data_IF_417060389535
#
_entry.id   IF_417060389535
#
_cell.length_a   1.000
_cell.length_b   1.000
_cell.length_c   1.000
_cell.angle_alpha   90.00
_cell.angle_beta   90.00
_cell.angle_gamma   90.00
#
_symmetry.space_group_name_H-M   'P 1'
#
loop_
_entity.id
_entity.type
_entity.pdbx_description
1 polymer ?
#
# COMPACT_ATOMS: atom_id res chain seq x y z
N UNK A 1 -4.46 53.94 -5.02
CA UNK A 1 -4.51 52.59 -4.33
C UNK A 1 -5.06 51.59 -5.59
N UNK A 2 -4.32 50.99 -5.90
CA UNK A 2 -4.41 50.16 -7.26
C UNK A 2 -4.46 48.87 -6.74
N UNK A 3 -5.24 48.56 -6.05
CA UNK A 3 -5.73 46.64 -5.54
C UNK A 3 -5.36 45.61 -6.75
N UNK A 4 -3.88 45.86 -6.90
CA UNK A 4 -3.63 44.41 -7.60
C UNK A 4 -4.17 43.24 -7.16
N UNK A 5 -5.37 42.62 -7.74
CA UNK A 5 -6.08 41.35 -7.54
C UNK A 5 -5.26 40.53 -8.36
N UNK A 6 -4.13 40.17 -7.01
CA UNK A 6 -3.83 38.51 -7.51
C UNK A 6 -4.69 37.69 -7.78
N UNK A 7 -4.92 37.19 -8.87
CA UNK A 7 -6.25 35.74 -8.92
C UNK A 7 -4.92 34.90 -8.69
N UNK A 8 -4.96 34.21 -7.70
CA UNK A 8 -4.35 32.93 -7.35
C UNK A 8 -5.05 31.90 -8.03
N UNK A 9 -4.71 31.15 -8.57
CA UNK A 9 -5.26 29.90 -9.72
C UNK A 9 -5.26 28.92 -8.75
N UNK A 10 -5.76 28.40 -8.43
CA UNK A 10 -5.93 27.15 -7.89
C UNK A 10 -5.71 25.83 -8.62
N UNK A 11 -4.62 24.66 -8.10
CA UNK A 11 -4.15 24.03 -8.82
C UNK A 11 -4.64 22.46 -8.57
N UNK A 12 -5.33 21.82 -9.05
CA UNK A 12 -5.95 20.46 -8.24
C UNK A 12 -4.83 18.95 -8.84
N UNK A 13 -5.04 18.50 -7.78
CA UNK A 13 -4.46 17.03 -7.88
C UNK A 13 -4.93 15.64 -7.58
N UNK A 14 -5.04 14.88 -8.35
CA UNK A 14 -5.82 13.59 -7.67
C UNK A 14 -4.79 12.70 -6.56
N UNK A 15 -5.37 11.97 -5.76
CA UNK A 15 -4.25 11.55 -4.25
C UNK A 15 -5.18 9.68 -4.47
N UNK A 16 -4.55 8.65 -5.66
CA UNK A 16 -4.57 7.71 -5.14
C UNK A 16 -4.45 6.99 -4.09
N UNK A 17 -4.95 6.42 -2.92
CA UNK A 17 -4.90 5.61 -1.86
C UNK A 17 -5.86 4.72 -1.35
N UNK A 18 -5.36 4.01 -0.33
CA UNK A 18 -6.21 2.63 -0.10
C UNK A 18 -7.16 3.38 0.93
N UNK A 19 -8.73 2.81 1.25
CA UNK A 19 -9.02 3.10 2.87
C UNK A 19 -8.49 2.61 4.01
N UNK A 20 -7.15 2.03 4.07
CA UNK A 20 -6.73 1.46 4.95
C UNK A 20 -6.58 2.18 6.38
N UNK A 21 -6.40 2.02 7.35
CA UNK A 21 -6.43 3.22 8.39
C UNK A 21 -4.61 4.04 8.64
N UNK A 22 -3.97 3.21 8.31
CA UNK A 22 -2.39 3.64 7.76
C UNK A 22 -1.88 4.87 6.84
N UNK A 23 -3.23 4.59 5.51
CA UNK A 23 -3.20 5.65 4.74
C UNK A 23 -3.96 6.89 5.32
N UNK A 24 -5.18 6.69 5.69
CA UNK A 24 -6.46 7.30 6.29
C UNK A 24 -5.18 8.13 7.23
N UNK A 25 -4.69 7.82 8.17
CA UNK A 25 -3.97 8.52 8.72
C UNK A 25 -3.00 9.49 8.44
N UNK A 26 -2.13 9.14 7.20
CA UNK A 26 -0.98 9.88 6.65
C UNK A 26 -1.77 11.10 5.75
N UNK A 27 -3.00 10.66 5.63
CA UNK A 27 -3.23 11.97 4.70
C UNK A 27 -4.77 12.73 5.35
N UNK A 28 -4.69 12.27 6.51
CA UNK A 28 -5.99 13.04 7.31
C UNK A 28 -6.03 14.66 7.16
N UNK A 29 -4.03 15.03 7.39
CA UNK A 29 -4.37 16.45 7.52
C UNK A 29 -4.34 17.53 6.60
N UNK A 30 -4.35 16.35 5.02
CA UNK A 30 -4.40 17.02 3.90
C UNK A 30 -5.80 16.53 3.84
N UNK A 31 -6.53 16.15 3.55
CA UNK A 31 -8.03 15.94 3.77
C UNK A 31 -9.10 16.59 4.28
N UNK A 32 -8.98 16.60 5.96
CA UNK A 32 -9.09 18.01 6.68
C UNK A 32 -9.18 19.41 6.14
N UNK A 33 -7.98 19.93 5.37
CA UNK A 33 -7.46 21.42 5.42
C UNK A 33 -6.53 21.69 6.61
N UNK A 34 -6.01 20.89 7.17
CA UNK A 34 -5.36 21.39 8.74
C UNK A 34 -4.17 21.71 8.03
N UNK A 35 -3.59 21.78 7.18
CA UNK A 35 -1.66 22.09 6.70
C UNK A 35 -2.42 22.72 5.73
N UNK A 36 -1.17 24.24 5.42
CA UNK A 36 -0.82 25.31 4.26
C UNK A 36 -0.39 24.53 3.08
N UNK A 37 -1.14 23.86 2.15
CA UNK A 37 -0.74 23.30 0.72
C UNK A 37 -0.94 24.56 -0.16
N UNK A 38 -0.97 26.29 0.10
CA UNK A 38 -0.76 27.16 -0.72
C UNK A 38 -2.03 27.41 -1.76
N UNK A 39 -1.86 27.09 -3.11
CA UNK A 39 -2.61 27.14 -4.07
C UNK A 39 -3.34 25.54 -4.34
N UNK A 40 -2.36 24.42 -3.80
CA UNK A 40 -2.98 23.33 -4.37
C UNK A 40 -3.90 22.71 -3.22
N UNK A 41 -4.55 22.04 -4.14
CA UNK A 41 -6.05 21.14 -3.60
C UNK A 41 -5.80 19.48 -3.95
N UNK A 42 -6.56 18.82 -3.09
CA UNK A 42 -6.12 17.11 -3.47
C UNK A 42 -7.49 16.82 -3.43
N UNK A 43 -7.91 16.10 -4.38
CA UNK A 43 -8.69 14.87 -4.73
C UNK A 43 -8.10 13.61 -3.91
N UNK A 44 -8.99 12.69 -3.57
CA UNK A 44 -8.73 11.74 -2.73
C UNK A 44 -9.66 10.51 -3.39
N UNK A 45 -9.21 9.57 -4.02
CA UNK A 45 -9.80 8.22 -4.64
C UNK A 45 -8.97 7.22 -4.03
N UNK A 46 -9.92 6.57 -2.78
CA UNK A 46 -10.21 5.47 -2.49
C UNK A 46 -10.05 3.98 -3.16
N UNK A 47 -9.61 3.46 -3.31
CA UNK A 47 -9.18 2.32 -3.72
C UNK A 47 -8.30 0.82 -2.86
N UNK A 48 -8.43 -0.32 -3.24
CA UNK A 48 -7.33 -1.16 -2.97
C UNK A 48 -6.07 -1.21 -3.34
N UNK A 49 -5.04 -1.20 -3.15
CA UNK A 49 -3.77 -1.46 -3.55
C UNK A 49 -3.05 -2.01 -5.09
N UNK A 50 -4.04 -3.20 -4.92
CA UNK A 50 -3.51 -3.23 -6.67
C UNK A 50 -4.35 -3.13 -7.37
N UNK A 51 -5.75 -2.07 -7.17
CA UNK A 51 -6.07 -1.25 -8.19
C UNK A 51 -5.20 -0.02 -8.17
N UNK A 52 -4.82 0.48 -7.47
CA UNK A 52 -3.94 1.42 -7.60
C UNK A 52 -2.33 1.03 -8.82
N UNK A 53 -1.68 0.02 -8.11
CA UNK A 53 -1.12 -0.44 -8.75
C UNK A 53 -0.81 -0.91 -10.42
N UNK A 54 -2.79 -0.96 -10.78
CA UNK A 54 -2.89 -1.18 -12.00
C UNK A 54 -3.58 0.43 -12.78
N UNK A 55 -3.85 1.50 -11.89
CA UNK A 55 -3.98 2.61 -12.32
C UNK A 55 -3.00 3.53 -12.86
N UNK A 56 -1.34 3.40 -11.54
CA UNK A 56 0.03 3.89 -12.35
C UNK A 56 -0.03 3.23 -12.87
N UNK A 57 0.08 1.87 -13.66
CA UNK A 57 0.81 2.19 -15.36
C UNK A 57 0.06 2.72 -16.12
N UNK A 58 -1.51 3.05 -15.73
CA UNK A 58 -1.80 4.16 -16.93
C UNK A 58 -1.61 5.59 -16.27
N UNK A 59 -0.96 6.19 -15.48
CA UNK A 59 -0.69 7.10 -15.21
C UNK A 59 -2.17 7.93 -14.57
N UNK A 60 -2.80 7.19 -14.05
CA UNK A 60 -4.04 7.90 -13.58
C UNK A 60 -4.49 9.07 -12.57
N UNK A 61 -3.29 8.59 -11.83
CA UNK A 61 -3.08 10.06 -10.24
C UNK A 61 -2.34 10.46 -10.44
N UNK A 62 -2.24 11.81 -10.05
CA UNK A 62 -0.69 12.57 -9.88
C UNK A 62 -0.22 12.27 -8.83
N UNK A 63 -0.60 11.73 -7.49
CA UNK A 63 -0.28 10.94 -6.58
C UNK A 63 -0.53 9.40 -6.62
N UNK A 64 -0.07 8.53 -6.26
CA UNK A 64 -0.42 7.36 -5.98
C UNK A 64 0.06 6.74 -4.79
N UNK A 65 -0.78 5.84 -3.80
CA UNK A 65 -0.07 4.65 -3.19
C UNK A 65 0.02 3.68 -3.99
N UNK A 66 1.57 3.19 -3.59
CA UNK A 66 1.60 1.85 -4.71
C UNK A 66 2.51 0.78 -4.07
N UNK A 67 2.64 -0.36 -4.05
CA UNK A 67 3.00 -1.50 -3.82
C UNK A 67 4.63 -1.09 -4.16
N UNK A 68 5.98 -1.36 -3.44
CA UNK A 68 7.25 -1.48 -3.84
C UNK A 68 7.86 -2.09 -4.84
N UNK A 69 6.67 -3.90 -4.91
CA UNK A 69 6.90 -4.37 -6.26
C UNK A 69 6.77 -3.93 -7.41
N UNK A 70 5.66 -3.01 -7.42
CA UNK A 70 5.24 -2.52 -8.47
C UNK A 70 5.90 -1.20 -9.00
N UNK A 71 7.15 -0.60 -8.35
CA UNK A 71 7.45 0.58 -8.54
C UNK A 71 8.27 0.74 -9.45
N UNK A 72 9.18 -0.31 -9.84
CA UNK A 72 10.26 -0.83 -11.03
C UNK A 72 9.71 -0.20 -12.18
N UNK A 73 8.00 -0.76 -12.30
CA UNK A 73 7.66 -0.59 -13.84
C UNK A 73 7.06 0.20 -14.35
N UNK A 74 6.33 1.25 -13.07
CA UNK A 74 6.29 2.98 -13.47
C UNK A 74 7.38 4.15 -12.97
N UNK A 75 8.46 3.26 -12.83
CA UNK A 75 9.70 4.43 -12.45
C UNK A 75 10.11 5.38 -13.52
N UNK A 76 9.59 5.25 -14.36
CA UNK A 76 10.22 6.60 -16.02
C UNK A 76 9.21 7.53 -15.91
N UNK A 77 7.46 7.03 -15.56
CA UNK A 77 6.95 8.01 -15.34
C UNK A 77 6.63 8.56 -14.00
N UNK A 78 7.08 8.01 -12.93
CA UNK A 78 6.72 8.54 -11.57
C UNK A 78 7.95 8.53 -10.62
N UNK A 79 7.71 9.16 -9.52
CA UNK A 79 8.92 9.40 -8.73
C UNK A 79 8.37 8.94 -7.34
N UNK A 80 9.25 7.90 -6.67
CA UNK A 80 8.92 7.80 -4.91
C UNK A 80 9.23 9.08 -4.21
N UNK A 81 8.58 8.89 -3.81
CA UNK A 81 8.82 10.55 -2.43
C UNK A 81 9.51 9.64 -1.38
N UNK A 82 10.22 10.77 -0.63
CA UNK A 82 11.16 9.93 0.40
C UNK A 82 9.95 10.39 2.22
N UNK A 83 8.78 9.76 1.83
CA UNK A 83 7.87 9.96 3.21
C UNK A 83 6.59 8.89 2.89
N UNK A 84 6.04 8.90 3.43
CA UNK A 84 5.15 7.61 3.82
C UNK A 84 5.19 6.64 2.66
N UNK A 85 6.38 6.41 3.48
CA UNK A 85 6.34 4.57 3.25
C UNK A 85 5.81 3.39 4.25
N UNK A 86 5.24 2.32 3.73
CA UNK A 86 4.30 0.70 4.75
C UNK A 86 5.88 0.11 4.61
N UNK A 87 6.31 -0.11 6.09
CA UNK A 87 7.07 -1.04 6.18
C UNK A 87 7.07 -2.07 7.64
N UNK A 88 7.30 -3.35 7.13
CA UNK A 88 6.54 -4.35 7.92
C UNK A 88 7.89 -4.52 8.85
N UNK A 89 8.12 -4.06 10.49
CA UNK A 89 9.34 -4.77 11.10
C UNK A 89 8.66 -5.93 11.70
N UNK A 90 9.07 -6.85 11.60
CA UNK A 90 8.84 -8.37 12.39
C UNK A 90 7.03 -8.75 11.91
N UNK A 91 6.73 -8.36 11.39
CA UNK A 91 5.18 -8.35 10.90
C UNK A 91 4.77 -8.22 8.95
N UNK A 92 4.57 -9.01 8.43
CA UNK A 92 3.85 -8.45 7.19
C UNK A 92 2.78 -9.26 7.08
N UNK A 93 2.48 -9.55 5.26
CA UNK A 93 1.79 -10.33 4.73
C UNK A 93 1.85 -11.84 5.32
N UNK A 94 0.94 -12.69 5.33
CA UNK A 94 0.87 -14.01 5.97
C UNK A 94 0.66 -15.42 4.91
N UNK A 95 1.42 -16.39 4.91
CA UNK A 95 0.44 -17.19 4.34
C UNK A 95 -0.56 -18.37 5.20
N UNK A 96 -1.34 -18.57 4.72
CA UNK A 96 -3.15 -19.26 5.47
C UNK A 96 -3.15 -20.32 5.14
N UNK A 97 -3.64 -21.33 5.93
CA UNK A 97 -4.44 -22.49 5.58
C UNK A 97 -5.44 -22.85 6.10
N UNK A 98 -6.23 -24.04 5.71
CA UNK A 98 -7.25 -24.42 6.06
C UNK A 98 -7.14 -25.36 7.11
N UNK A 99 -6.08 -26.03 7.21
CA UNK A 99 -5.44 -27.25 8.24
C UNK A 99 -4.18 -26.82 8.70
N UNK A 100 -3.72 -27.55 9.33
CA UNK A 100 -2.01 -27.61 9.48
C UNK A 100 -1.46 -27.84 8.23
N UNK A 101 -0.14 -27.10 8.08
CA UNK A 101 0.04 -27.14 6.52
C UNK A 101 2.15 -26.64 6.66
N UNK A 102 2.55 -27.59 6.08
CA UNK A 102 3.88 -26.87 6.03
C UNK A 102 4.39 -25.82 4.64
N UNK A 103 5.25 -25.12 5.20
CA UNK A 103 6.02 -24.26 3.84
C UNK A 103 5.93 -25.24 2.60
N UNK A 104 6.41 -26.55 2.70
CA UNK A 104 6.66 -27.16 1.05
C UNK A 104 5.33 -27.53 0.51
N UNK A 105 4.16 -27.99 1.74
CA UNK A 105 2.61 -28.16 1.11
C UNK A 105 2.01 -27.14 0.39
N UNK A 106 2.61 -25.51 1.32
CA UNK A 106 2.00 -24.75 0.70
C UNK A 106 3.06 -24.06 -0.93
N UNK A 107 4.24 -24.68 -0.88
CA UNK A 107 4.93 -24.25 -2.30
C UNK A 107 4.11 -25.49 -3.50
N UNK A 108 3.61 -26.38 -2.94
CA UNK A 108 2.79 -27.23 -4.41
C UNK A 108 1.72 -27.24 -4.25
N UNK A 109 1.03 -26.29 -4.05
CA UNK A 109 -0.41 -25.71 -4.00
C UNK A 109 -0.62 -24.50 -4.97
N UNK A 110 -1.94 -24.51 -5.32
CA UNK A 110 -2.61 -23.19 -5.80
C UNK A 110 -2.90 -22.02 -4.20
N UNK A 111 -2.06 -21.17 -4.15
CA UNK A 111 -2.32 -20.13 -3.12
C UNK A 111 -3.47 -18.37 -3.74
N UNK A 112 -3.92 -18.26 -3.07
CA UNK A 112 -4.89 -17.29 -3.56
C UNK A 112 -4.33 -16.23 -2.94
N UNK A 113 -3.96 -15.21 -3.65
CA UNK A 113 -3.15 -13.87 -3.89
C UNK A 113 -4.18 -12.49 -4.06
N UNK A 114 -3.56 -11.31 -3.39
CA UNK A 114 -4.57 -10.34 -3.93
C UNK A 114 -4.41 -9.72 -5.24
N UNK A 115 -2.92 -10.25 -5.67
CA UNK A 115 -2.64 -9.21 -6.96
C UNK A 115 -0.81 -9.32 -7.09
N UNK A 116 -0.80 -9.73 -8.39
CA UNK A 116 0.73 -9.92 -8.95
C UNK A 116 1.63 -8.66 -9.12
N UNK A 117 1.02 -7.54 -8.67
CA UNK A 117 1.87 -6.27 -8.85
C UNK A 117 2.11 -5.94 -7.07
N UNK A 118 1.51 -6.83 -5.77
CA UNK A 118 1.71 -6.27 -4.91
C UNK A 118 3.10 -6.79 -4.17
N UNK A 119 3.64 -5.89 -2.93
CA UNK A 119 4.60 -6.35 -2.39
C UNK A 119 4.52 -7.75 -1.83
N UNK A 120 3.24 -8.24 -1.07
CA UNK A 120 3.05 -9.44 -0.77
C UNK A 120 3.26 -10.69 -1.30
N UNK A 121 3.01 -10.44 -2.89
CA UNK A 121 3.50 -11.42 -4.17
C UNK A 121 4.94 -11.32 -4.08
N UNK A 122 5.28 -10.75 -4.41
CA UNK A 122 6.83 -10.51 -4.16
C UNK A 122 7.58 -11.43 -3.29
N UNK A 123 6.90 -10.94 -1.75
CA UNK A 123 7.62 -11.96 -0.74
C UNK A 123 7.05 -13.01 -0.82
N UNK A 124 5.91 -13.61 -1.41
CA UNK A 124 5.67 -15.05 -1.39
C UNK A 124 6.78 -15.53 -2.38
N UNK A 125 6.93 -15.22 -3.36
CA UNK A 125 7.71 -15.45 -4.58
C UNK A 125 9.39 -15.20 -3.90
N UNK A 126 9.75 -15.36 -2.91
CA UNK A 126 11.39 -15.11 -2.13
C UNK A 126 11.29 -15.55 -0.95
N UNK A 127 9.68 -15.94 -0.61
CA UNK A 127 10.47 -17.11 -0.03
C UNK A 127 9.89 -18.47 -0.51
N UNK A 128 8.83 -18.85 -1.33
CA UNK A 128 8.24 -20.02 -1.68
C UNK A 128 9.42 -20.35 -3.05
N UNK A 129 9.67 -19.65 -3.66
CA UNK A 129 9.79 -19.36 -5.32
C UNK A 129 8.95 -19.34 -6.59
N UNK A 130 8.72 -20.01 -7.48
CA UNK A 130 7.78 -19.87 -8.26
C UNK A 130 6.86 -21.22 -7.64
N UNK A 131 5.23 -20.78 -7.55
CA UNK A 131 4.36 -21.40 -6.90
C UNK A 131 2.77 -20.99 -7.60
N UNK A 132 2.41 -21.68 -7.86
CA UNK A 132 0.99 -21.56 -8.67
C UNK A 132 0.03 -20.53 -7.57
N UNK A 133 -0.67 -19.55 -8.56
CA UNK A 133 -1.29 -18.38 -7.46
C UNK A 133 -2.61 -18.56 -8.25
N UNK A 134 -3.88 -18.26 -7.53
CA UNK A 134 -5.24 -17.45 -7.87
C UNK A 134 -5.17 -16.42 -7.37
N UNK A 135 -5.66 -15.38 -8.42
CA UNK A 135 -5.81 -13.82 -7.89
C UNK A 135 -7.50 -13.51 -7.49
N UNK A 136 -7.53 -13.16 -6.29
CA UNK A 136 -9.03 -12.67 -5.74
C UNK A 136 -9.02 -11.28 -5.30
N UNK A 137 -9.96 -10.89 -5.08
CA UNK A 137 -9.52 -9.31 -3.99
C UNK A 137 -9.35 -9.42 -2.66
N UNK A 138 -8.80 -9.11 -2.01
CA UNK A 138 -7.91 -9.14 -0.95
C UNK A 138 -8.63 -9.46 0.62
N UNK A 139 -9.98 -8.89 0.19
CA UNK A 139 -10.87 -8.90 1.64
C UNK A 139 -11.92 -10.79 1.61
N UNK A 140 -11.39 -11.16 0.41
CA UNK A 140 -11.79 -12.39 -0.10
C UNK A 140 -11.33 -13.63 0.44
N UNK A 141 -9.51 -13.32 0.25
CA UNK A 141 -8.85 -14.41 1.05
C UNK A 141 -9.13 -15.23 2.00
N UNK A 142 -9.26 -14.27 3.05
CA UNK A 142 -9.32 -15.40 4.38
C UNK A 142 -10.58 -16.06 4.52
N UNK A 143 -11.97 -15.14 4.09
CA UNK A 143 -13.05 -16.06 4.15
C UNK A 143 -13.21 -17.05 2.81
N UNK A 144 -12.19 -17.47 1.80
CA UNK A 144 -11.96 -18.36 1.03
C UNK A 144 -11.18 -19.21 1.56
N UNK A 145 -10.77 -19.01 2.72
CA UNK A 145 -9.49 -20.37 2.88
C UNK A 145 -10.29 -21.09 4.23
N UNK A 146 -11.12 -19.94 4.78
CA UNK A 146 -11.88 -20.23 6.03
C UNK A 146 -12.87 -21.31 5.68
N UNK A 147 -13.66 -20.95 4.70
CA UNK A 147 -14.46 -21.82 3.72
C UNK A 147 -14.24 -23.53 2.73
N UNK A 148 -12.80 -23.38 3.10
CA UNK A 148 -12.33 -24.32 2.29
C UNK A 148 -12.53 -24.70 0.42
N UNK A 149 -12.95 -23.03 0.38
CA UNK A 149 -13.09 -22.79 -1.22
C UNK A 149 -11.40 -22.95 -1.96
N UNK A 150 -10.27 -21.85 -1.78
CA UNK A 150 -9.17 -22.11 -1.29
C UNK A 150 -8.31 -23.04 0.06
N UNK A 151 -7.04 -23.78 -0.45
CA UNK A 151 -7.10 -24.66 0.57
C UNK A 151 -5.92 -23.77 1.36
N UNK A 152 -4.88 -22.76 0.51
CA UNK A 152 -4.08 -21.69 0.72
C UNK A 152 -4.38 -20.01 0.35
N UNK A 153 -3.71 -19.16 1.12
CA UNK A 153 -4.55 -17.80 0.70
C UNK A 153 -2.83 -16.96 1.40
N UNK A 154 -3.14 -16.27 0.75
CA UNK A 154 -1.78 -14.96 1.08
C UNK A 154 -2.76 -13.55 1.95
N UNK A 155 -2.81 -13.20 3.12
CA UNK A 155 -3.50 -12.22 3.78
C UNK A 155 -2.99 -11.17 4.03
N UNK A 156 -3.52 -9.96 3.53
CA UNK A 156 -2.94 -8.85 3.78
C UNK A 156 -3.82 -8.16 4.83
N UNK A 157 -3.32 -6.85 5.01
CA UNK A 157 -4.29 -5.40 5.84
C UNK A 157 -5.27 -6.02 6.88
N UNK A 158 -6.33 -6.23 7.19
CA UNK A 158 -7.17 -6.22 8.70
C UNK A 158 -7.26 -7.92 8.62
N UNK A 159 -7.03 -8.70 7.45
CA UNK A 159 -6.74 -10.29 7.77
C UNK A 159 -5.65 -10.97 8.64
N UNK A 160 -4.78 -10.19 8.90
CA UNK A 160 -3.80 -10.45 9.63
C UNK A 160 -4.06 -9.92 10.86
N UNK A 161 -4.98 -9.21 11.20
CA UNK A 161 -5.17 -9.05 12.88
C UNK A 161 -6.47 -9.95 13.23
N UNK A 162 -7.05 -10.33 12.32
CA UNK A 162 -8.45 -11.27 12.46
C UNK A 162 -8.73 -13.09 11.98
N UNK A 163 -7.24 -13.38 11.47
CA UNK A 163 -7.28 -14.95 11.15
C UNK A 163 -7.39 -15.73 11.98
N UNK A 164 -6.62 -15.75 13.46
CA UNK A 164 -6.99 -16.33 14.34
C UNK A 164 -8.51 -16.98 15.00
N UNK A 165 -9.30 -15.96 14.87
CA UNK A 165 -10.27 -16.31 15.14
C UNK A 165 -11.58 -16.64 13.81
N UNK A 166 -10.87 -17.18 13.02
CA UNK A 166 -11.69 -17.74 11.07
C UNK A 166 -11.28 -19.58 11.02
N UNK A 167 -10.44 -20.01 12.49
CA UNK A 167 -10.05 -20.96 12.19
C UNK A 167 -9.23 -21.64 10.89
N UNK A 168 -8.76 -20.46 11.05
CA UNK A 168 -7.71 -21.15 9.87
C UNK A 168 -6.22 -21.25 10.46
N UNK A 169 -5.19 -22.01 10.13
CA UNK A 169 -3.68 -21.85 10.14
C UNK A 169 -2.61 -21.40 9.67
N UNK A 170 -1.69 -20.72 10.53
CA UNK A 170 -0.48 -20.12 9.82
C UNK A 170 -0.09 -20.61 9.36
N UNK A 171 0.58 -20.72 7.96
CA UNK A 171 1.36 -21.61 7.54
C UNK A 171 3.05 -20.75 7.84
N UNK A 172 3.51 -19.05 7.43
CA UNK A 172 4.32 -18.66 7.04
C UNK A 172 3.94 -16.76 7.89
N UNK A 173 4.57 -16.11 8.17
CA UNK A 173 4.74 -14.97 8.74
C UNK A 173 5.83 -14.52 7.17
N UNK A 174 5.25 -13.72 6.36
CA UNK A 174 6.77 -13.25 5.52
C UNK A 174 7.61 -12.01 6.02
N UNK A 175 6.81 -11.51 6.67
CA UNK A 175 7.29 -10.04 7.37
C UNK A 175 8.72 -11.07 8.66
N UNK A 176 8.04 -11.79 9.49
CA UNK A 176 8.75 -12.42 10.28
C UNK A 176 10.05 -13.50 9.56
N UNK A 177 9.52 -13.83 8.75
CA UNK A 177 10.59 -14.90 7.47
C UNK A 177 11.46 -13.44 7.13
N UNK A 178 11.06 -12.45 6.39
CA UNK A 178 12.22 -11.42 5.96
C UNK A 178 13.50 -10.93 7.06
N UNK A 179 12.72 -10.32 8.05
CA UNK A 179 13.51 -10.01 8.88
C UNK A 179 14.85 -10.94 9.44
N UNK A 180 14.24 -12.34 9.74
CA UNK A 180 15.07 -13.26 9.83
C UNK A 180 15.98 -13.59 9.26
N UNK A 181 15.89 -13.65 7.81
CA UNK A 181 16.79 -13.53 6.47
C UNK A 181 17.50 -12.29 6.26
N UNK A 182 17.08 -10.97 6.37
CA UNK A 182 17.87 -9.94 6.14
C UNK A 182 18.25 -8.68 7.27
N UNK A 183 17.81 -8.87 8.69
CA UNK A 183 17.76 -8.30 9.78
C UNK A 183 17.15 -6.52 9.08
N UNK A 184 16.22 -6.74 8.10
CA UNK A 184 15.64 -5.79 7.87
C UNK A 184 14.11 -5.22 7.76
N UNK A 185 13.47 -4.46 8.22
CA UNK A 185 12.27 -4.27 7.82
C UNK A 185 11.70 -5.06 6.63
N UNK A 186 10.65 -5.56 6.01
CA UNK A 186 10.15 -5.97 4.63
C UNK A 186 9.45 -4.45 4.28
N UNK A 187 10.05 -4.15 2.83
CA UNK A 187 8.99 -2.47 1.99
C UNK A 187 7.72 -3.60 1.43
N UNK A 188 6.88 -2.76 2.18
CA UNK A 188 5.34 -3.19 1.18
C UNK A 188 4.77 -1.96 0.79
N UNK A 189 4.99 -0.66 0.71
CA UNK A 189 4.33 0.19 -0.17
C UNK A 189 4.81 1.68 0.29
N UNK A 190 4.82 2.47 -0.67
CA UNK A 190 5.39 3.56 -0.87
C UNK A 190 4.23 5.13 -1.88
N UNK A 191 4.33 6.08 -1.20
CA UNK A 191 3.38 7.44 -2.21
C UNK A 191 4.55 7.10 -3.27
N UNK A 192 4.07 7.70 -4.48
CA UNK A 192 4.65 8.16 -5.85
C UNK A 192 3.65 9.30 -6.31
N UNK A 193 5.14 10.57 -7.30
CA UNK A 193 4.05 11.65 -7.83
C UNK A 193 4.86 11.59 -9.24
N UNK A 194 3.96 12.05 -10.11
CA UNK A 194 3.55 12.00 -11.53
C UNK A 194 5.15 12.94 -12.50
N UNK A 195 5.96 12.35 -12.52
CA UNK A 195 7.22 13.42 -12.78
C UNK A 195 6.76 14.29 -14.19
N UNK A 196 5.92 14.49 -14.88
CA UNK A 196 5.02 15.39 -15.67
C UNK A 196 5.00 16.43 -15.20
N UNK A 197 4.99 16.74 -13.99
CA UNK A 197 4.78 17.93 -12.96
C UNK A 197 5.36 18.75 -13.22
N UNK A 198 6.97 18.13 -13.36
CA UNK A 198 8.58 18.70 -13.13
C UNK A 198 8.95 18.89 -11.64
N UNK A 199 9.99 18.70 -11.00
CA UNK A 199 10.67 18.04 -10.22
C UNK A 199 10.43 19.48 -8.77
N UNK A 200 10.25 20.25 -9.21
CA UNK A 200 9.73 21.69 -7.91
C UNK A 200 8.51 21.19 -7.94
N UNK A 201 7.33 20.63 -8.35
CA UNK A 201 5.81 20.48 -7.80
C UNK A 201 5.80 19.45 -7.20
N UNK A 202 7.00 18.04 -7.62
CA UNK A 202 6.74 17.64 -7.03
C UNK A 202 7.31 17.16 -5.52
N UNK A 203 8.30 17.95 -5.56
CA UNK A 203 9.15 18.15 -4.39
C UNK A 203 8.33 19.22 -3.27
N UNK A 204 6.92 20.03 -4.09
CA UNK A 204 5.94 20.45 -3.12
C UNK A 204 4.95 19.55 -2.40
N UNK A 205 4.59 18.75 -3.50
CA UNK A 205 3.28 18.07 -3.41
C UNK A 205 3.71 16.80 -2.44
N UNK A 206 5.43 16.10 -2.24
CA UNK A 206 6.03 15.27 -1.25
C UNK A 206 5.96 16.32 0.14
N UNK A 207 6.21 17.38 -0.38
CA UNK A 207 6.24 18.36 1.01
C UNK A 207 5.04 18.32 1.79
N UNK A 208 3.88 18.71 1.34
CA UNK A 208 2.40 18.51 1.18
C UNK A 208 2.18 17.51 2.36
N UNK A 209 3.09 16.13 1.29
CA UNK A 209 2.23 14.68 2.33
C UNK A 209 2.71 14.38 3.71
N UNK A 210 4.65 14.76 3.92
CA UNK A 210 4.93 14.82 4.89
C UNK A 210 4.53 15.88 6.06
N UNK A 211 4.34 16.69 6.18
CA UNK A 211 3.74 17.90 6.68
C UNK A 211 2.21 17.21 7.08
N UNK A 212 1.24 16.74 6.40
CA UNK A 212 0.22 15.85 7.00
C UNK A 212 0.39 14.90 7.60
N UNK A 213 1.65 13.80 7.18
CA UNK A 213 2.34 12.81 8.28
C UNK A 213 2.52 13.16 9.20
N UNK A 214 3.48 14.61 9.58
CA UNK A 214 4.30 15.03 10.64
C UNK A 214 3.05 15.53 11.81
N UNK A 215 1.25 16.44 11.16
CA UNK A 215 0.80 16.34 11.51
C UNK A 215 -0.34 15.73 12.54
N UNK A 216 -0.49 14.23 11.84
CA UNK A 216 -1.10 13.21 12.18
C UNK A 216 0.02 12.30 13.58
N UNK A 217 1.30 12.43 13.34
CA UNK A 217 2.06 12.03 14.48
C UNK A 217 2.02 12.96 15.48
N UNK A 218 2.19 14.23 15.43
CA UNK A 218 1.16 15.18 16.44
C UNK A 218 0.43 15.22 17.28
N UNK A 219 -0.91 14.84 16.34
CA UNK A 219 -2.50 15.02 16.61
C UNK A 219 -2.80 13.40 16.67
N UNK A 220 -2.41 12.08 17.31
CA UNK A 220 -2.37 10.79 16.95
C UNK A 220 -4.11 10.73 17.02
N UNK A 221 -4.97 11.24 17.96
CA UNK A 221 -6.01 11.12 18.85
C UNK A 221 -7.35 11.25 17.75
N UNK A 222 -6.83 12.95 16.87
CA UNK A 222 -8.07 13.25 16.12
C UNK A 222 -7.19 12.74 14.33
N UNK A 223 -6.27 12.25 14.39
CA UNK A 223 -6.08 11.48 12.56
C UNK A 223 -6.24 10.05 13.16
#
# INVERSE_FOLDING_TARGET
>A
YNFDIVLVMTTHYSIGHSPDPDDAFMFYAMTESLIDTGDRRYEHVLVDIQTLNQQALEGAHDVSAVSIHSYPTISDDYSLMNCGASMGEGYGPMIISTSESSIVEASESTIAIPGLGTSAYLALRLALGDVDVEVMPFDEILPSVASGKSTHGLIIHEGQLTWKDEGVHLVLDLGVWWNEKTGLPLPLGGNVVLKSHGPEVCEDIANDVRLSIEHAISNPESA
#
